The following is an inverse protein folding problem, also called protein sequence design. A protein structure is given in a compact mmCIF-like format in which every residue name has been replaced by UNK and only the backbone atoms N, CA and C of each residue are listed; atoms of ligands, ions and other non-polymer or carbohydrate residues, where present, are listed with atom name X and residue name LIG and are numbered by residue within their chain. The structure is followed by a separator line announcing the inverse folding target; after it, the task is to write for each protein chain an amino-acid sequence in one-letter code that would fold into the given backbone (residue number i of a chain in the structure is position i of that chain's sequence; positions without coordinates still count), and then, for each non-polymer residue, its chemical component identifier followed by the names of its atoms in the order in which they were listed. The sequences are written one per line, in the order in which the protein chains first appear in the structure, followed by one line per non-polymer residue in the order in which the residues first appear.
data_IF_914978140392
#
_entry.id   IF_914978140392
#
_cell.length_a   1.000
_cell.length_b   1.000
_cell.length_c   1.000
_cell.angle_alpha   90.00
_cell.angle_beta   90.00
_cell.angle_gamma   90.00
#
_symmetry.space_group_name_H-M   'P 1'
#
loop_
_entity.id
_entity.type
_entity.pdbx_description
1 polymer ?
#
# COMPACT_ATOMS: atom_id res chain seq x y z
N UNK A 1 7.66 10.59 13.32
CA UNK A 1 7.13 9.74 12.49
C UNK A 1 7.54 9.86 11.56
N UNK A 2 8.63 8.44 11.05
CA UNK A 2 9.27 8.54 9.51
C UNK A 2 8.12 7.50 8.86
N UNK A 3 7.54 8.62 7.73
CA UNK A 3 6.65 8.06 6.74
C UNK A 3 7.40 7.42 5.76
N UNK A 4 8.70 7.46 5.73
CA UNK A 4 8.82 6.05 4.94
C UNK A 4 9.43 4.87 5.62
N UNK A 5 9.48 4.40 6.79
CA UNK A 5 9.14 3.49 7.17
C UNK A 5 7.94 2.91 7.45
N UNK A 6 6.87 4.25 7.36
CA UNK A 6 5.32 3.86 7.84
C UNK A 6 4.92 3.22 6.29
N UNK A 7 5.26 3.86 4.98
CA UNK A 7 5.04 3.39 3.61
C UNK A 7 5.72 2.05 3.66
N UNK A 8 7.14 2.07 3.73
CA UNK A 8 7.71 0.55 3.41
C UNK A 8 6.65 -0.65 4.35
N UNK A 9 6.75 -0.66 5.33
CA UNK A 9 5.82 -1.56 6.13
C UNK A 9 4.89 -1.86 5.05
N UNK A 10 4.02 -1.04 4.98
CA UNK A 10 2.68 -1.58 4.22
C UNK A 10 2.84 -2.08 2.97
N UNK A 11 4.00 -1.67 2.22
CA UNK A 11 4.67 -2.23 0.55
C UNK A 11 4.77 -3.78 1.10
N UNK A 12 5.82 -3.63 2.23
CA UNK A 12 6.20 -5.41 2.35
C UNK A 12 5.08 -6.47 2.99
N UNK A 13 3.95 -5.66 3.41
CA UNK A 13 2.13 -6.27 3.41
C UNK A 13 2.13 -6.48 2.15
N UNK A 14 2.06 -5.76 1.41
CA UNK A 14 1.52 -5.72 0.18
C UNK A 14 2.28 -7.08 -0.85
N UNK A 15 3.71 -7.06 -0.77
CA UNK A 15 3.96 -8.02 -1.66
C UNK A 15 4.36 -9.28 -1.01
N UNK A 16 3.94 -9.81 0.14
CA UNK A 16 3.48 -10.53 1.40
C UNK A 16 2.09 -11.16 0.83
N UNK A 17 1.07 -10.60 0.78
CA UNK A 17 0.10 -10.79 0.32
C UNK A 17 -1.09 -10.99 -0.60
N UNK A 18 -0.20 -10.24 -1.90
CA UNK A 18 -0.45 -9.93 -3.21
C UNK A 18 -1.94 -11.13 -3.99
N UNK A 19 -1.59 -12.39 -3.00
CA UNK A 19 -2.36 -13.52 -3.87
C UNK A 19 -4.03 -12.71 -2.84
N UNK A 20 -4.41 -12.26 -1.35
CA UNK A 20 -4.70 -12.48 -0.58
C UNK A 20 -5.81 -10.98 -0.96
N UNK A 21 -7.09 -10.72 -0.38
CA UNK A 21 -7.97 -9.64 -0.64
C UNK A 21 -7.31 -8.51 0.34
N UNK A 22 -6.49 -7.40 -0.34
CA UNK A 22 -5.55 -6.50 0.39
C UNK A 22 -6.78 -5.21 0.69
N UNK A 23 -7.03 -4.85 1.55
CA UNK A 23 -7.86 -4.03 1.68
C UNK A 23 -7.39 -2.20 2.08
N UNK A 24 -7.54 -1.35 1.47
CA UNK A 24 -6.47 -0.09 1.70
C UNK A 24 -6.69 0.62 3.30
N UNK A 25 -7.86 0.34 3.94
CA UNK A 25 -7.82 0.55 5.56
C UNK A 25 -7.44 -0.33 6.12
N UNK A 26 -6.72 -1.51 5.49
CA UNK A 26 -5.92 -2.36 6.50
C UNK A 26 -4.50 -1.58 6.52
N UNK A 27 -4.35 -1.18 4.91
CA UNK A 27 -2.82 -0.74 5.10
C UNK A 27 -2.58 0.25 5.63
N UNK A 28 -3.40 1.32 5.25
CA UNK A 28 -3.22 2.65 6.02
C UNK A 28 -3.42 2.00 7.84
N UNK A 29 -4.05 1.61 8.13
CA UNK A 29 -3.80 0.75 9.73
C UNK A 29 -2.32 0.44 9.89
N UNK A 30 -1.62 -0.20 9.12
CA UNK A 30 -0.59 -0.53 9.06
C UNK A 30 0.40 0.43 9.26
N UNK A 31 0.62 1.71 8.11
CA UNK A 31 1.21 2.36 8.27
C UNK A 31 1.11 3.41 9.06
N UNK A 32 -0.34 3.09 9.86
CA UNK A 32 -0.75 4.22 10.93
C UNK A 32 -1.18 5.57 10.90
N UNK A 33 -1.76 5.33 9.53
CA UNK A 33 -2.97 6.31 9.01
C UNK A 33 -4.12 5.98 8.67
N UNK A 34 -5.27 7.42 8.97
CA UNK A 34 -6.63 7.28 8.47
C UNK A 34 -6.07 6.89 7.04
N UNK A 35 -7.10 6.62 6.10
CA UNK A 35 -7.27 5.79 4.57
C UNK A 35 -6.93 7.11 3.52
N UNK A 36 -7.72 8.22 4.04
CA UNK A 36 -7.25 9.55 3.06
C UNK A 36 -6.07 9.81 3.32
N UNK A 37 -4.99 9.90 4.43
CA UNK A 37 -3.96 10.46 4.53
C UNK A 37 -2.62 9.73 3.81
N UNK A 38 -3.39 7.82 4.04
CA UNK A 38 -2.80 6.80 3.35
C UNK A 38 -2.30 6.98 1.92
N UNK A 39 -3.89 7.22 1.21
CA UNK A 39 -3.82 7.50 -0.34
C UNK A 39 -2.88 8.34 -0.48
N UNK A 40 -2.70 9.99 -0.14
CA UNK A 40 -1.77 11.07 -0.50
C UNK A 40 -0.04 10.98 -0.11
N UNK A 41 0.00 9.96 1.05
CA UNK A 41 1.70 10.28 1.53
C UNK A 41 1.81 9.18 0.57
N UNK A 42 1.05 7.49 0.32
CA UNK A 42 1.56 6.52 -0.21
C UNK A 42 2.19 6.97 -1.86
N UNK A 43 0.85 7.77 -2.14
CA UNK A 43 1.26 7.96 -4.16
C UNK A 43 2.16 9.40 -4.04
N UNK A 44 2.72 9.72 -3.01
CA UNK A 44 3.65 10.99 -2.91
C UNK A 44 4.97 10.28 -2.50
N UNK A 45 4.94 9.37 -1.87
CA UNK A 45 6.45 8.21 -2.12
C UNK A 45 6.85 7.35 -2.70
N UNK A 46 5.45 6.83 -3.30
CA UNK A 46 5.49 5.45 -4.77
C UNK A 46 5.36 5.83 -5.87
N UNK A 47 4.88 7.32 -6.09
CA UNK A 47 4.42 7.87 -7.31
C UNK A 47 3.60 7.16 -8.34
N UNK A 48 2.50 6.34 -7.51
CA UNK A 48 1.65 6.28 -8.06
C UNK A 48 0.59 5.51 -6.93
N UNK A 49 -0.81 5.46 -6.99
CA UNK A 49 -1.91 5.04 -6.69
C UNK A 49 -2.01 3.96 -5.70
N UNK A 50 -1.78 3.41 -4.20
CA UNK A 50 -1.88 1.97 -3.66
C UNK A 50 -2.45 0.85 -4.60
N UNK A 51 -4.13 1.52 -5.14
CA UNK A 51 -4.90 0.69 -5.75
C UNK A 51 -4.31 0.01 -7.52
N UNK A 52 -3.25 1.30 -7.85
CA UNK A 52 -2.93 0.93 -8.83
C UNK A 52 -1.81 0.07 -8.73
N UNK A 53 -0.61 0.33 -7.58
CA UNK A 53 0.45 -0.45 -7.04
C UNK A 53 -0.05 -2.24 -7.04
N UNK A 54 -1.13 -2.12 -6.14
CA UNK A 54 -1.41 -3.78 -5.84
C UNK A 54 -1.63 -4.24 -7.07
N UNK A 55 -2.86 -3.72 -7.95
CA UNK A 55 -2.92 -4.30 -9.29
C UNK A 55 -1.86 -4.40 -10.33
N UNK A 56 -0.64 -3.80 -10.17
CA UNK A 56 0.06 -4.15 -11.58
C UNK A 56 1.17 -4.69 -10.50
N UNK A 57 1.16 -5.11 -9.52
CA UNK A 57 1.79 -6.53 -8.77
C UNK A 57 1.63 -7.70 -8.40
N UNK A 58 0.09 -7.60 -8.61
CA UNK A 58 -0.67 -9.33 -8.77
C UNK A 58 -0.42 -9.82 -10.32
N UNK A 59 -0.02 -10.78 -10.56
CA UNK A 59 0.10 -11.18 -11.65
C UNK A 59 -1.21 -11.51 -12.54
N UNK A 60 -1.50 -11.01 -13.57
CA UNK A 60 -2.60 -11.39 -14.38
C UNK A 60 -2.49 -12.82 -14.59
N UNK A 61 -3.54 -13.61 -14.29
CA UNK A 61 -3.59 -14.78 -14.94
C UNK A 61 -3.59 -15.13 -16.78
N UNK A 62 -3.03 -15.15 -16.83
CA UNK A 62 -2.62 -15.49 -18.41
C UNK A 62 -2.62 -16.74 -18.42
#
# INVERSE_FOLDING_TARGET
MDYRQCIQNSIDYIEENLQACISVDELARIAGFSPYHYYRVFNAYVGIPVVEYIRNRRPAHI
#
